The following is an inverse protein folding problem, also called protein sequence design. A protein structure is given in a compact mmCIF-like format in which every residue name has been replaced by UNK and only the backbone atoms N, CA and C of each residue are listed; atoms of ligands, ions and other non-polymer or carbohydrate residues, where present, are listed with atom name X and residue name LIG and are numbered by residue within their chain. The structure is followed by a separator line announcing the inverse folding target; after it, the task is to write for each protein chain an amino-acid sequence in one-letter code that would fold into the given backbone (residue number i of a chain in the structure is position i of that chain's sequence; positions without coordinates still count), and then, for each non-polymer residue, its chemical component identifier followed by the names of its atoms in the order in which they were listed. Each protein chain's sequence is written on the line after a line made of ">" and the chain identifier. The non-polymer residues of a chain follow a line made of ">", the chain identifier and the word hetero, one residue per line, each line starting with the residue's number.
data_IF_701734361559
#
_entry.id   IF_701734361559
#
_cell.length_a   1.000
_cell.length_b   1.000
_cell.length_c   1.000
_cell.angle_alpha   90.00
_cell.angle_beta   90.00
_cell.angle_gamma   90.00
#
_symmetry.space_group_name_H-M   'P 1'
#
loop_
_entity.id
_entity.type
_entity.pdbx_description
1 polymer ?
#
# COMPACT_ATOMS: atom_id res chain seq x y z
N UNK A 1 -2.73 1.79 34.34
CA UNK A 1 -1.24 1.45 33.57
C UNK A 1 -1.20 0.63 32.71
N UNK A 2 -1.38 1.11 31.52
CA UNK A 2 -1.04 -0.18 29.97
C UNK A 2 -0.07 0.40 29.53
N UNK A 3 0.89 -0.38 30.01
CA UNK A 3 2.20 -0.19 28.93
C UNK A 3 1.95 -1.22 28.17
N UNK A 4 1.16 -1.02 26.80
CA UNK A 4 1.13 -1.67 25.75
C UNK A 4 0.95 -1.06 24.34
N UNK A 5 2.63 -1.48 23.69
CA UNK A 5 2.86 -0.79 22.55
C UNK A 5 4.26 0.44 22.85
N UNK A 6 5.11 -0.17 23.37
CA UNK A 6 6.22 0.53 23.67
C UNK A 6 7.49 -0.61 22.60
N UNK A 7 6.76 -0.82 21.36
CA UNK A 7 7.87 -1.17 20.69
C UNK A 7 7.85 -0.56 19.01
N UNK A 8 8.83 0.37 18.74
CA UNK A 8 9.70 0.12 17.41
C UNK A 8 10.49 1.69 17.39
N UNK A 9 9.45 2.69 17.54
CA UNK A 9 10.41 3.79 17.70
C UNK A 9 11.33 4.23 18.57
N UNK A 10 12.41 4.73 18.20
CA UNK A 10 13.42 5.23 19.09
C UNK A 10 12.88 6.46 19.92
N UNK A 11 12.80 6.69 20.84
CA UNK A 11 12.55 7.55 21.93
C UNK A 11 13.69 8.76 22.14
N UNK A 12 12.73 10.25 21.24
CA UNK A 12 14.26 11.33 21.83
C UNK A 12 13.27 12.00 22.60
N UNK A 13 13.52 13.02 23.55
CA UNK A 13 13.19 14.04 24.64
C UNK A 13 13.01 15.40 23.80
N UNK A 14 11.87 16.01 23.76
CA UNK A 14 11.46 17.22 23.55
C UNK A 14 12.93 17.94 23.12
N UNK A 15 13.19 18.25 24.12
CA UNK A 15 14.48 19.24 24.61
C UNK A 15 15.56 18.78 23.66
N UNK A 16 15.85 17.55 22.76
CA UNK A 16 16.22 17.03 21.83
C UNK A 16 15.97 17.39 20.37
N UNK A 17 14.41 17.52 20.27
CA UNK A 17 14.21 18.25 18.78
C UNK A 17 14.03 19.59 18.92
N UNK A 18 14.18 20.29 20.29
CA UNK A 18 14.54 21.70 19.91
C UNK A 18 16.00 22.05 19.98
N UNK A 19 17.17 21.19 20.25
CA UNK A 19 18.53 21.78 20.74
C UNK A 19 19.23 21.15 19.30
N UNK A 20 18.37 19.56 18.97
CA UNK A 20 19.28 18.90 17.62
C UNK A 20 18.23 18.57 16.96
N UNK A 21 17.61 19.71 16.18
CA UNK A 21 16.35 19.50 15.19
C UNK A 21 16.92 18.64 14.07
N UNK A 22 18.15 18.95 13.52
CA UNK A 22 18.45 18.02 12.06
C UNK A 22 19.11 16.84 12.18
N UNK A 23 19.43 16.02 13.38
CA UNK A 23 19.48 15.11 13.33
C UNK A 23 18.09 14.19 13.80
N UNK A 24 17.26 14.40 14.43
CA UNK A 24 16.05 14.37 14.92
C UNK A 24 15.14 14.60 13.36
N UNK A 25 15.26 14.91 12.76
CA UNK A 25 14.07 14.91 11.21
C UNK A 25 15.03 13.72 10.59
N UNK A 26 16.53 13.86 10.58
CA UNK A 26 17.03 12.82 9.61
C UNK A 26 17.03 11.42 10.14
N UNK A 27 16.36 11.24 11.95
CA UNK A 27 16.25 10.38 11.81
C UNK A 27 14.75 9.80 11.85
N UNK A 28 13.78 10.66 11.38
CA UNK A 28 12.33 10.21 11.65
C UNK A 28 12.07 10.47 10.06
N UNK A 29 12.97 10.75 9.03
CA UNK A 29 12.94 10.62 7.71
C UNK A 29 13.13 8.78 7.17
N UNK A 30 13.74 8.15 8.52
CA UNK A 30 14.06 6.71 8.21
C UNK A 30 12.72 6.16 8.68
N UNK A 31 13.08 6.55 10.11
CA UNK A 31 11.44 5.66 10.83
C UNK A 31 10.80 6.85 11.44
N UNK A 32 9.40 6.51 12.08
CA UNK A 32 9.01 7.23 13.03
C UNK A 32 9.79 7.25 14.04
N UNK A 33 9.62 8.47 14.84
CA UNK A 33 10.52 8.53 16.58
C UNK A 33 9.43 8.87 17.84
N UNK A 34 9.39 8.47 18.75
CA UNK A 34 8.79 9.41 19.87
C UNK A 34 9.45 10.38 20.48
N UNK A 35 8.52 11.07 20.64
CA UNK A 35 9.33 12.31 20.85
C UNK A 35 8.29 12.85 22.36
N UNK A 36 9.26 12.42 23.57
CA UNK A 36 8.39 12.82 24.84
C UNK A 36 8.50 13.87 25.31
N UNK A 37 7.24 14.45 25.95
CA UNK A 37 7.22 15.96 26.64
C UNK A 37 7.25 15.92 28.19
N UNK A 38 7.74 16.63 28.86
CA UNK A 38 7.44 16.55 30.23
C UNK A 38 6.65 17.13 31.20
N UNK A 39 5.36 17.96 30.40
CA UNK A 39 3.90 17.71 30.65
C UNK A 39 2.97 17.55 29.60
N UNK A 40 3.19 16.50 28.95
CA UNK A 40 1.42 16.08 27.93
C UNK A 40 1.86 15.11 27.57
N UNK A 41 1.36 14.21 26.75
CA UNK A 41 1.33 12.96 25.77
C UNK A 41 2.79 12.86 24.99
N UNK A 42 3.14 11.90 24.63
CA UNK A 42 4.01 11.82 23.85
C UNK A 42 3.51 11.58 22.78
N UNK A 43 4.16 12.53 21.46
CA UNK A 43 3.98 12.66 20.61
C UNK A 43 4.73 11.50 19.82
N UNK A 44 4.52 11.46 18.38
CA UNK A 44 5.12 10.45 17.01
C UNK A 44 5.53 11.34 16.16
N UNK A 45 6.50 11.50 15.60
CA UNK A 45 7.36 12.45 14.78
C UNK A 45 7.55 11.35 13.27
N UNK A 46 7.45 11.75 12.18
CA UNK A 46 7.31 10.65 11.02
C UNK A 46 7.52 11.66 10.22
N UNK A 47 7.85 10.89 8.75
CA UNK A 47 7.77 11.69 7.81
C UNK A 47 6.22 11.77 7.22
N UNK A 48 5.46 12.41 6.25
CA UNK A 48 4.34 12.83 5.90
C UNK A 48 3.76 11.65 4.90
N UNK A 49 4.87 11.01 4.13
CA UNK A 49 4.65 9.23 3.24
C UNK A 49 4.30 8.28 4.39
N UNK A 50 5.07 8.14 5.10
CA UNK A 50 4.86 7.51 6.40
C UNK A 50 3.20 7.40 6.98
N UNK A 51 2.99 8.83 7.37
CA UNK A 51 1.65 9.14 7.99
C UNK A 51 0.41 8.51 6.80
N UNK A 52 0.52 8.92 5.76
CA UNK A 52 -0.70 8.91 4.71
C UNK A 52 -0.29 7.19 3.95
N UNK A 53 0.84 6.94 4.55
CA UNK A 53 0.48 4.81 4.01
C UNK A 53 0.13 4.99 5.25
N UNK A 54 0.16 4.70 6.44
CA UNK A 54 -0.62 4.21 7.42
C UNK A 54 -2.22 4.54 7.63
N UNK A 55 -2.30 5.79 6.98
CA UNK A 55 -3.97 6.16 6.89
C UNK A 55 -4.69 5.32 5.42
N UNK A 56 -3.86 5.46 4.67
CA UNK A 56 -4.40 3.97 3.42
C UNK A 56 -4.46 3.05 3.58
N UNK A 57 -3.95 2.31 4.75
CA UNK A 57 -3.55 0.76 4.94
C UNK A 57 -5.16 0.94 5.90
N UNK A 58 -5.56 2.11 6.95
CA UNK A 58 -6.16 1.44 7.45
C UNK A 58 -7.83 1.74 6.46
N UNK A 59 -7.92 2.96 6.08
CA UNK A 59 -8.41 2.92 4.44
C UNK A 59 -9.48 1.58 3.92
N UNK A 60 -8.16 1.23 3.68
CA UNK A 60 -8.17 -0.71 3.03
C UNK A 60 -8.47 -1.60 3.97
N UNK A 61 -8.20 -1.29 4.73
CA UNK A 61 -8.70 -2.14 6.08
C UNK A 61 -10.28 -2.47 6.28
N UNK A 62 -10.78 -1.03 6.01
CA UNK A 62 -12.02 -0.96 6.53
C UNK A 62 -12.68 -1.29 5.06
N UNK A 63 -12.22 -1.12 3.78
CA UNK A 63 -13.26 -1.86 2.41
C UNK A 63 -12.88 -3.10 2.52
N UNK A 64 -11.99 -3.80 3.05
CA UNK A 64 -11.80 -5.25 3.21
C UNK A 64 -12.39 -5.52 4.04
N UNK A 65 -12.70 -5.03 5.03
CA UNK A 65 -13.82 -5.28 6.39
C UNK A 65 -15.65 -5.40 5.30
N UNK A 66 -15.76 -4.53 4.61
CA UNK A 66 -16.73 -4.54 3.79
C UNK A 66 -16.88 -6.14 3.13
N UNK A 67 -15.78 -6.19 2.40
CA UNK A 67 -15.84 -7.05 1.04
C UNK A 67 -16.08 -8.56 1.89
N UNK A 68 -15.22 -8.92 3.39
CA UNK A 68 -15.77 -9.78 4.44
C UNK A 68 -17.19 -10.38 5.05
N UNK A 69 -17.85 -8.37 5.44
CA UNK A 69 -19.36 -8.77 5.72
C UNK A 69 -20.40 -8.80 4.74
N UNK A 70 -20.07 -9.04 3.46
CA UNK A 70 -20.61 -9.47 2.04
C UNK A 70 -20.30 -10.51 2.15
N UNK A 71 -21.66 -11.40 2.38
CA UNK A 71 -21.92 -12.99 1.74
C UNK A 71 -22.56 -13.66 0.62
N UNK A 72 -22.65 -12.46 -0.33
CA UNK A 72 -23.28 -13.37 -1.34
C UNK A 72 -22.42 -12.90 -2.70
N UNK A 73 -22.22 -13.88 -3.37
CA UNK A 73 -21.13 -14.29 -4.25
C UNK A 73 -19.77 -14.82 -3.78
N UNK A 74 -18.80 -14.79 -4.83
CA UNK A 74 -17.37 -15.16 -4.59
C UNK A 74 -16.64 -14.08 -4.19
N UNK A 75 -15.61 -14.53 -3.61
CA UNK A 75 -14.47 -13.35 -3.25
C UNK A 75 -14.70 -11.92 -4.16
N UNK A 76 -13.81 -12.39 -5.41
CA UNK A 76 -13.80 -11.70 -6.21
C UNK A 76 -15.17 -10.69 -6.85
N UNK A 77 -16.04 -11.10 -7.08
CA UNK A 77 -17.13 -10.75 -6.96
C UNK A 77 -17.58 -9.65 -6.23
N UNK A 78 -17.09 -9.99 -4.77
CA UNK A 78 -17.67 -9.01 -3.24
C UNK A 78 -16.14 -7.63 -3.68
N UNK A 79 -15.71 -8.10 -3.91
CA UNK A 79 -14.23 -7.38 -4.21
C UNK A 79 -14.39 -6.36 -5.12
N UNK A 80 -14.69 -6.97 -6.32
CA UNK A 80 -15.67 -5.91 -7.23
C UNK A 80 -16.46 -4.65 -7.28
N UNK A 81 -17.46 -5.33 -5.93
CA UNK A 81 -18.23 -4.47 -5.85
C UNK A 81 -17.76 -3.16 -4.91
N UNK A 82 -16.61 -3.07 -4.29
CA UNK A 82 -16.53 -2.37 -2.96
C UNK A 82 -14.85 -1.97 -4.20
N UNK A 83 -14.18 -2.34 -5.38
CA UNK A 83 -13.49 -1.81 -5.88
C UNK A 83 -14.17 -1.96 -7.76
N UNK A 84 -14.72 -1.00 -7.94
CA UNK A 84 -15.72 -0.98 -9.35
C UNK A 84 -14.36 -0.89 -10.61
N UNK A 85 -13.00 -0.56 -10.26
CA UNK A 85 -11.97 -0.83 -10.97
C UNK A 85 -11.26 -1.90 -11.69
N UNK A 86 -11.91 -3.15 -10.99
CA UNK A 86 -11.71 -4.74 -10.91
C UNK A 86 -12.38 -5.04 -12.00
N UNK A 87 -13.86 -4.22 -12.51
CA UNK A 87 -14.61 -4.85 -13.57
C UNK A 87 -14.03 -4.43 -14.67
N UNK A 88 -12.83 -3.77 -15.24
CA UNK A 88 -12.11 -3.88 -16.44
C UNK A 88 -11.03 -5.50 -16.46
N UNK A 89 -11.28 -5.59 -15.66
CA UNK A 89 -10.12 -7.33 -15.48
C UNK A 89 -11.13 -8.58 -15.91
N UNK A 90 -10.38 -8.89 -16.80
CA UNK A 90 -10.94 -10.72 -17.14
C UNK A 90 -11.12 -11.25 -15.70
N UNK A 91 -12.28 -12.50 -16.06
CA UNK A 91 -12.48 -13.11 -14.69
C UNK A 91 -11.68 -13.65 -14.08
N UNK A 92 -10.88 -14.32 -14.44
CA UNK A 92 -9.04 -14.95 -14.09
C UNK A 92 -8.52 -14.11 -13.63
N UNK A 93 -8.42 -12.55 -14.40
CA UNK A 93 -7.50 -11.47 -13.52
C UNK A 93 -7.73 -10.98 -12.00
N UNK A 94 -9.68 -10.73 -11.93
CA UNK A 94 -10.25 -10.45 -11.00
C UNK A 94 -9.71 -11.28 -9.62
N UNK A 95 -10.39 -12.96 -9.92
CA UNK A 95 -9.39 -13.76 -8.99
C UNK A 95 -8.32 -13.67 -8.01
N UNK A 96 -7.17 -13.51 -9.18
CA UNK A 96 -6.23 -13.23 -8.95
C UNK A 96 -6.07 -11.75 -7.93
N UNK A 97 -6.30 -10.91 -8.31
CA UNK A 97 -6.00 -9.50 -7.57
C UNK A 97 -6.63 -9.75 -6.74
N UNK A 98 -8.30 -10.56 -6.36
CA UNK A 98 -8.56 -10.47 -5.30
C UNK A 98 -7.80 -11.09 -3.91
N UNK A 99 -7.17 -12.56 -4.41
CA UNK A 99 -6.36 -13.06 -3.95
C UNK A 99 -5.07 -12.38 -3.01
N UNK A 100 -4.61 -11.70 -4.41
CA UNK A 100 -2.92 -11.31 -3.71
C UNK A 100 -3.35 -9.68 -3.09
N UNK A 101 -4.33 -9.24 -3.50
CA UNK A 101 -4.86 -7.68 -2.58
C UNK A 101 -4.69 -8.59 -1.13
N UNK A 102 -5.56 -9.46 -0.94
CA UNK A 102 -5.68 -10.52 0.66
C UNK A 102 -4.19 -10.26 1.28
N UNK A 103 -3.56 -10.98 0.72
CA UNK A 103 -2.60 -11.62 1.19
C UNK A 103 -1.27 -10.51 1.27
N UNK A 104 -1.10 -9.50 0.08
CA UNK A 104 -0.47 -8.70 0.34
C UNK A 104 -1.04 -7.28 1.58
N UNK A 105 -2.35 -7.61 2.41
CA UNK A 105 -3.08 -6.63 3.21
C UNK A 105 -3.01 -7.90 4.52
N UNK A 106 -2.78 -8.47 4.23
CA UNK A 106 -2.51 -9.71 5.78
C UNK A 106 -0.79 -9.67 5.96
N UNK A 107 0.47 -9.61 5.12
CA UNK A 107 1.36 -9.45 5.25
C UNK A 107 1.84 -7.78 5.70
N UNK A 108 1.19 -6.95 5.13
CA UNK A 108 1.34 -5.17 5.70
C UNK A 108 0.54 -5.18 6.68
N UNK A 109 -0.26 -5.74 7.41
CA UNK A 109 -1.17 -5.91 8.68
C UNK A 109 -0.22 -6.64 9.50
N UNK A 110 -0.06 -7.73 9.25
CA UNK A 110 1.41 -8.37 10.01
C UNK A 110 2.81 -7.91 10.28
N UNK A 111 3.10 -7.08 9.27
CA UNK A 111 4.68 -6.58 8.95
C UNK A 111 4.42 -5.16 9.92
N UNK A 112 3.36 -4.84 9.80
CA UNK A 112 3.32 -2.89 10.30
C UNK A 112 4.11 -2.11 8.68
N UNK A 113 4.05 -2.72 7.62
CA UNK A 113 4.63 -2.41 6.17
C UNK A 113 3.07 -1.57 5.66
N UNK A 114 3.01 -0.93 5.12
CA UNK A 114 1.86 0.03 4.38
C UNK A 114 2.02 -0.96 2.92
N UNK A 115 2.96 -0.38 2.39
CA UNK A 115 3.79 -0.46 1.28
C UNK A 115 3.60 -1.33 0.45
N UNK A 116 3.74 -2.83 1.45
CA UNK A 116 3.28 -4.00 0.49
C UNK A 116 2.06 -4.15 -0.19
N UNK A 117 0.91 -3.72 0.68
CA UNK A 117 -0.39 -3.72 0.04
C UNK A 117 -0.97 -2.65 -0.63
N UNK A 118 -0.59 -1.67 -0.48
CA UNK A 118 -0.75 -0.13 -1.17
C UNK A 118 -0.26 0.16 -2.37
N UNK A 119 1.07 -0.61 -2.76
CA UNK A 119 2.05 -1.04 -4.62
C UNK A 119 1.16 -2.34 -5.15
N UNK A 120 0.97 -3.38 -4.21
CA UNK A 120 -0.25 -4.78 -5.26
C UNK A 120 -1.54 -4.31 -5.57
N UNK A 121 -1.94 -3.18 -4.63
CA UNK A 121 -3.47 -2.69 -4.94
C UNK A 121 -2.68 -1.82 -6.05
N UNK A 122 -2.08 -0.59 -5.99
CA UNK A 122 -1.57 -0.08 -7.07
C UNK A 122 -1.62 -0.23 -8.33
N UNK A 123 -0.56 -1.65 -8.28
CA UNK A 123 0.00 -2.52 -9.35
C UNK A 123 -1.69 -2.81 -10.07
N UNK A 124 -2.78 -3.74 -9.33
CA UNK A 124 -3.97 -3.96 -9.95
C UNK A 124 -4.90 -3.01 -10.71
N UNK A 125 -4.37 -1.62 -10.21
CA UNK A 125 -5.65 -0.56 -10.29
C UNK A 125 -4.46 -0.11 -11.99
N UNK A 126 -3.18 -0.21 -11.78
CA UNK A 126 -2.89 0.43 -13.38
C UNK A 126 -3.09 -0.58 -14.29
N UNK A 127 -3.48 -1.95 -13.85
CA UNK A 127 -3.46 -3.28 -14.96
C UNK A 127 -4.93 -2.77 -15.30
N UNK A 128 -5.94 -2.92 -14.72
CA UNK A 128 -7.36 -2.65 -14.70
C UNK A 128 -7.53 -1.52 -16.15
N UNK A 129 -6.77 -0.26 -15.57
CA UNK A 129 -6.44 0.52 -16.01
C UNK A 129 -6.19 1.00 -17.66
N UNK A 130 -4.93 0.32 -17.70
CA UNK A 130 -4.09 -0.45 -18.74
C UNK A 130 -5.43 -1.27 -19.57
N UNK A 131 -5.54 -2.11 -19.66
CA UNK A 131 -6.79 -3.18 -20.02
C UNK A 131 -8.13 -2.09 -20.26
N UNK A 132 -8.81 -1.29 -19.68
CA UNK A 132 -9.74 -0.18 -20.11
C UNK A 132 -9.19 0.11 -21.11
N UNK A 133 -8.20 0.88 -21.26
CA UNK A 133 -7.33 1.80 -22.46
C UNK A 133 -7.62 0.79 -23.66
N UNK A 134 -7.30 -0.47 -23.66
CA UNK A 134 -7.40 -1.87 -25.14
C UNK A 134 -5.98 -2.02 -24.79
N UNK A 135 -5.16 -1.86 -23.88
CA UNK A 135 -4.02 -2.13 -23.74
C UNK A 135 -4.51 -3.75 -22.90
N UNK A 136 -4.43 -4.90 -24.06
CA UNK A 136 -4.37 -6.04 -23.42
C UNK A 136 -3.08 -6.60 -23.69
N UNK A 137 -2.63 -7.70 -23.53
CA UNK A 137 -1.37 -8.82 -23.50
C UNK A 137 -1.89 -9.19 -25.18
N UNK A 138 -1.95 -8.49 -25.60
CA UNK A 138 -2.18 -8.93 -27.36
C UNK A 138 -0.86 -9.51 -27.64
N UNK A 139 -1.07 -10.95 -28.17
CA UNK A 139 0.06 -12.18 -28.52
C UNK A 139 1.20 -11.07 -29.88
N UNK A 140 2.29 -10.97 -28.78
CA UNK A 140 3.35 -10.34 -29.52
C UNK A 140 3.91 -11.28 -30.82
N UNK A 141 2.91 -10.62 -31.69
CA UNK A 141 3.94 -11.67 -33.06
C UNK A 141 5.25 -11.02 -33.24
N UNK A 142 6.17 -11.54 -32.75
CA UNK A 142 7.64 -11.49 -33.45
C UNK A 142 7.65 -12.11 -34.51
N UNK A 143 8.47 -10.98 -35.16
CA UNK A 143 8.34 -11.26 -36.73
C UNK A 143 9.43 -12.31 -36.86
N UNK A 144 9.26 -13.58 -37.64
CA UNK A 144 9.97 -14.58 -37.44
C UNK A 144 11.12 -13.90 -38.68
N UNK A 145 11.15 -13.71 -39.61
CA UNK A 145 11.88 -12.95 -40.85
C UNK A 145 12.40 -11.67 -40.60
N UNK A 146 14.21 -11.78 -40.66
CA UNK A 146 14.77 -10.43 -40.25
C UNK A 146 14.36 -9.72 -41.55
N UNK A 147 13.52 -8.30 -41.24
CA UNK A 147 13.46 -7.32 -42.10
C UNK A 147 14.82 -6.57 -42.00
N UNK A 148 15.70 -6.55 -43.50
CA UNK A 148 16.70 -5.42 -43.38
C UNK A 148 16.41 -3.67 -43.50
N UNK A 149 16.48 -3.15 -42.76
CA UNK A 149 16.56 -2.32 -42.08
C UNK A 149 17.42 -1.19 -42.72
N UNK A 150 16.83 -0.05 -43.76
CA UNK A 150 17.83 0.94 -44.36
C UNK A 150 18.76 1.48 -43.48
N UNK A 151 20.02 1.89 -43.83
CA UNK A 151 21.12 2.71 -42.70
C UNK A 151 20.40 4.06 -43.23
N UNK A 152 20.29 4.80 -42.54
CA UNK A 152 19.92 6.68 -42.03
C UNK A 152 20.85 7.21 -42.62
#
# INVERSE_FOLDING_TARGET
>A
MSKIVDLRYRTRRSSELSKRSAEVFAEAEEHPITVTRRDGEALVLMSQREADGRARLLELAAQLITVATDHQGTLAERMAKVFPWMLALSVADREACAREILDAARASFATEQPHLALTELTSWKETAAAVAAGLSNTDLQWYDDPHLVERP
#
